data_IF_838545392266
#
_entry.id   IF_838545392266
#
_cell.length_a   1.000
_cell.length_b   1.000
_cell.length_c   1.000
_cell.angle_alpha   90.00
_cell.angle_beta   90.00
_cell.angle_gamma   90.00
#
_symmetry.space_group_name_H-M   'P 1'
#
loop_
_entity.id
_entity.type
_entity.pdbx_description
1 polymer ?
#
# COMPACT_ATOMS: atom_id res chain seq x y z
N UNK A 1 14.93 21.23 22.09
CA UNK A 1 14.77 21.06 21.12
C UNK A 1 13.36 20.08 20.88
N UNK A 2 12.84 19.71 20.09
CA UNK A 2 11.25 18.81 19.68
C UNK A 2 12.36 18.29 18.42
N UNK A 3 11.33 16.88 17.95
CA UNK A 3 12.09 16.02 16.92
C UNK A 3 10.37 16.31 16.17
N UNK A 4 10.52 16.54 15.25
CA UNK A 4 9.22 16.47 14.29
C UNK A 4 9.18 15.05 14.05
N UNK A 5 8.05 14.40 13.97
CA UNK A 5 7.91 13.09 13.58
C UNK A 5 7.47 13.50 12.05
N UNK A 6 8.43 12.84 11.03
CA UNK A 6 7.88 12.80 9.79
C UNK A 6 6.34 12.24 9.63
N UNK A 7 5.32 12.72 8.88
CA UNK A 7 4.04 12.20 8.25
C UNK A 7 4.29 11.07 7.90
N UNK A 8 3.22 10.37 8.27
CA UNK A 8 2.79 9.27 7.19
C UNK A 8 2.85 8.69 5.60
N UNK A 9 3.21 8.10 5.16
CA UNK A 9 3.83 7.79 3.84
C UNK A 9 5.19 8.86 3.63
N UNK A 10 5.62 9.08 4.92
CA UNK A 10 7.29 9.84 4.25
C UNK A 10 7.95 8.93 5.63
N UNK A 11 9.56 8.98 5.23
CA UNK A 11 10.57 8.73 6.17
C UNK A 11 11.61 9.40 6.49
N UNK A 12 12.68 9.65 7.60
CA UNK A 12 13.99 10.50 7.51
C UNK A 12 15.38 9.43 7.97
N UNK A 13 15.87 9.22 6.66
CA UNK A 13 16.89 8.19 7.13
C UNK A 13 18.47 9.02 7.55
N UNK A 14 18.27 10.85 7.24
CA UNK A 14 19.34 11.47 7.79
C UNK A 14 19.01 11.92 9.19
N UNK A 15 20.01 12.14 10.29
CA UNK A 15 20.01 12.45 11.60
C UNK A 15 20.21 13.85 11.65
N UNK A 16 19.13 14.61 12.27
CA UNK A 16 19.21 16.44 12.15
C UNK A 16 18.79 17.02 11.03
N UNK A 17 18.10 15.90 10.09
CA UNK A 17 17.52 16.79 8.84
C UNK A 17 15.88 16.49 9.28
N UNK A 18 15.00 17.81 8.76
CA UNK A 18 13.84 18.18 8.67
C UNK A 18 13.38 18.20 7.57
N UNK A 19 13.87 17.59 6.43
CA UNK A 19 13.20 17.46 5.33
C UNK A 19 12.47 15.45 4.41
N UNK A 20 11.39 15.37 4.91
CA UNK A 20 11.04 14.03 5.52
C UNK A 20 10.88 13.57 3.37
N UNK A 21 12.10 12.45 3.60
CA UNK A 21 11.44 11.20 1.81
C UNK A 21 9.82 10.78 1.51
N UNK A 22 9.51 11.14 0.66
CA UNK A 22 8.69 10.06 0.54
C UNK A 22 8.86 9.02 -0.02
N UNK A 23 7.99 7.99 0.44
CA UNK A 23 7.95 6.55 0.37
C UNK A 23 7.97 6.10 -1.52
N UNK A 24 8.62 5.47 -2.14
CA UNK A 24 7.83 4.86 -3.35
C UNK A 24 7.37 4.88 -3.84
N UNK A 25 6.56 4.62 -4.91
CA UNK A 25 5.06 4.81 -5.50
C UNK A 25 4.49 3.33 -5.24
N UNK A 26 3.49 3.39 -4.83
CA UNK A 26 2.61 2.72 -4.60
C UNK A 26 2.84 2.40 -2.83
N UNK A 27 3.77 2.95 -2.02
CA UNK A 27 4.27 2.35 -0.70
C UNK A 27 3.88 3.38 0.16
N UNK A 28 3.72 2.96 1.53
CA UNK A 28 3.59 4.25 2.54
C UNK A 28 3.92 3.21 4.07
N UNK A 29 3.72 4.28 4.89
CA UNK A 29 4.67 3.74 6.23
C UNK A 29 3.75 3.67 7.42
N UNK A 30 3.80 2.51 8.10
CA UNK A 30 2.98 1.97 8.75
C UNK A 30 2.93 3.18 10.23
N UNK A 31 3.47 4.30 10.43
CA UNK A 31 3.33 5.06 11.41
C UNK A 31 3.97 6.54 10.89
N UNK A 32 3.47 7.65 11.45
CA UNK A 32 4.28 8.94 11.55
C UNK A 32 5.40 8.58 12.03
N UNK A 33 6.73 8.82 12.01
CA UNK A 33 8.20 8.99 12.64
C UNK A 33 8.75 7.81 11.97
N UNK A 34 8.79 6.92 10.67
CA UNK A 34 9.55 6.88 10.00
C UNK A 34 10.79 7.36 9.62
N UNK A 35 12.02 6.26 9.71
CA UNK A 35 13.29 6.86 9.88
C UNK A 35 14.07 6.05 8.84
N UNK A 36 13.60 5.16 7.64
CA UNK A 36 14.05 4.67 7.32
C UNK A 36 13.30 4.06 5.70
N UNK A 37 13.65 3.48 4.38
CA UNK A 37 12.73 3.68 3.16
C UNK A 37 12.10 2.33 3.16
N UNK A 38 12.74 0.98 4.27
CA UNK A 38 12.91 -0.38 4.33
C UNK A 38 11.37 -0.05 5.31
N UNK A 39 10.83 0.79 5.98
CA UNK A 39 9.32 0.92 6.78
C UNK A 39 8.58 1.23 6.00
N UNK A 40 8.86 1.77 4.57
CA UNK A 40 7.62 1.92 3.40
C UNK A 40 7.37 0.59 3.12
N UNK A 41 6.10 0.00 3.23
CA UNK A 41 5.29 -0.88 3.02
C UNK A 41 4.65 -1.14 1.80
N UNK A 42 4.40 -2.05 1.06
CA UNK A 42 3.43 -1.99 -0.05
C UNK A 42 2.22 -1.74 0.10
N UNK A 43 1.53 -0.74 -0.53
CA UNK A 43 0.28 0.00 -0.36
C UNK A 43 -0.77 -1.19 -1.40
N UNK A 44 0.20 -1.54 -2.45
CA UNK A 44 -0.63 -2.38 -3.38
C UNK A 44 -1.06 -3.66 -3.18
N UNK A 45 -2.29 -3.89 -2.40
CA UNK A 45 -2.71 -5.31 -2.12
C UNK A 45 -2.49 -6.39 -2.89
N UNK A 46 -2.80 -6.57 -4.32
CA UNK A 46 -2.76 -7.39 -5.84
C UNK A 46 -0.51 -7.84 -5.66
N UNK A 47 -0.09 -6.48 -5.06
CA UNK A 47 1.13 -6.77 -5.19
C UNK A 47 1.89 -7.67 -4.41
N UNK A 48 1.03 -7.73 -2.60
CA UNK A 48 1.27 -8.18 -1.80
C UNK A 48 1.00 -9.40 -1.54
N UNK A 49 -0.28 -10.26 -2.35
CA UNK A 49 -1.26 -11.21 -2.37
C UNK A 49 -1.85 -10.94 -1.08
N UNK A 50 -2.08 -9.37 -0.25
CA UNK A 50 -3.04 -10.20 0.47
C UNK A 50 -4.50 -9.59 0.24
N UNK A 51 -4.83 -9.41 -1.30
CA UNK A 51 -5.71 -9.35 -2.16
C UNK A 51 -6.51 -11.57 -1.77
N UNK A 52 -7.67 -11.01 -1.88
CA UNK A 52 -8.59 -12.37 -1.57
C UNK A 52 -9.69 -12.83 -3.44
N UNK A 53 -8.25 -12.44 -4.38
CA UNK A 53 -9.25 -12.55 -5.46
C UNK A 53 -8.86 -14.05 -6.08
N UNK A 54 -9.72 -14.10 -6.88
CA UNK A 54 -9.77 -15.81 -7.52
C UNK A 54 -9.16 -15.72 -8.29
N UNK A 55 -8.47 -16.72 -8.91
CA UNK A 55 -7.07 -16.82 -9.87
C UNK A 55 -7.65 -16.97 -10.88
N UNK A 56 -9.22 -17.22 -11.17
CA UNK A 56 -9.92 -16.86 -12.59
C UNK A 56 -10.15 -15.85 -12.39
N UNK A 57 -9.86 -14.21 -11.74
CA UNK A 57 -9.53 -12.89 -11.21
C UNK A 57 -8.56 -12.36 -12.07
N UNK A 58 -8.47 -10.87 -12.12
CA UNK A 58 -7.94 -10.04 -12.13
C UNK A 58 -7.89 -8.88 -11.33
N UNK A 59 -6.57 -9.21 -9.87
CA UNK A 59 -6.74 -8.32 -9.02
C UNK A 59 -6.34 -6.58 -9.19
N UNK A 60 -7.09 -5.35 -8.84
CA UNK A 60 -7.14 -3.86 -9.57
C UNK A 60 -6.78 -3.53 -8.27
N UNK A 61 -5.44 -2.69 -8.31
CA UNK A 61 -5.56 -2.18 -7.00
C UNK A 61 -5.76 -0.52 -6.70
N UNK A 62 -6.62 -0.14 -6.06
CA UNK A 62 -7.30 0.71 -5.85
C UNK A 62 -6.68 1.71 -4.66
N UNK A 63 -6.87 2.96 -4.61
CA UNK A 63 -6.27 4.42 -3.61
C UNK A 63 -6.93 3.46 -2.09
N UNK A 64 -5.82 3.66 -1.12
CA UNK A 64 -6.47 2.82 0.11
C UNK A 64 -6.97 4.48 0.44
N UNK A 65 -7.91 4.25 1.69
CA UNK A 65 -9.09 5.34 1.81
C UNK A 65 -8.50 5.58 3.34
N UNK A 66 -8.31 6.62 4.20
CA UNK A 66 -7.87 6.44 6.01
C UNK A 66 -7.17 5.58 6.15
N UNK A 67 -6.01 4.72 5.35
CA UNK A 67 -5.06 3.88 5.80
C UNK A 67 -5.98 2.28 6.14
N UNK A 68 -6.98 2.55 5.46
CA UNK A 68 -7.75 1.28 5.00
C UNK A 68 -7.30 0.80 3.29
N UNK A 69 -6.55 -0.42 3.35
CA UNK A 69 -6.67 -1.51 1.84
C UNK A 69 -8.05 -1.48 0.96
N UNK A 70 -7.34 -0.73 -0.09
CA UNK A 70 -8.95 -0.73 -1.34
C UNK A 70 -8.25 -1.66 -2.05
N UNK A 71 -8.65 -2.61 -2.56
CA UNK A 71 -8.38 -3.66 -3.82
C UNK A 71 -10.17 -4.28 -4.65
N UNK A 72 -9.84 -4.26 -6.10
CA UNK A 72 -11.29 -4.90 -6.42
C UNK A 72 -10.61 -6.15 -7.41
N UNK A 73 -11.34 -7.18 -7.32
CA UNK A 73 -11.62 -8.69 -7.72
C UNK A 73 -12.53 -8.25 -8.97
N UNK A 74 -11.91 -8.62 -10.19
CA UNK A 74 -12.60 -8.86 -11.39
C UNK A 74 -12.53 -10.07 -12.22
N UNK A 75 -13.28 -10.68 -12.39
CA UNK A 75 -13.25 -11.92 -13.15
C UNK A 75 -12.69 -12.21 -14.33
N UNK A 76 -11.79 -12.90 -14.71
CA UNK A 76 -11.34 -12.66 -16.20
C UNK A 76 -12.56 -12.83 -16.95
N UNK A 77 -12.32 -12.40 -18.67
CA UNK A 77 -13.01 -12.85 -19.74
C UNK A 77 -13.53 -14.51 -19.53
N UNK A 78 -14.57 -14.53 -20.34
CA UNK A 78 -15.14 -16.33 -20.19
C UNK A 78 -15.15 -16.79 -19.17
N UNK A 79 -15.63 -16.07 -17.19
CA UNK A 79 -15.50 -16.63 -15.95
C UNK A 79 -16.91 -15.77 -15.64
N UNK A 80 -17.61 -16.35 -14.77
CA UNK A 80 -18.67 -15.20 -13.54
C UNK A 80 -18.29 -15.51 -12.59
N UNK A 81 -18.83 -14.55 -11.58
CA UNK A 81 -18.89 -14.57 -9.86
C UNK A 81 -18.97 -13.36 -9.27
N UNK A 82 -17.80 -13.10 -8.17
CA UNK A 82 -18.25 -11.70 -7.55
C UNK A 82 -16.74 -11.35 -7.35
N UNK A 83 -15.53 -12.25 -8.09
CA UNK A 83 -14.39 -11.98 -8.40
C UNK A 83 -13.23 -12.56 -7.62
N UNK A 84 -14.12 -12.78 -6.13
CA UNK A 84 -12.97 -13.35 -5.14
C UNK A 84 -13.13 -15.22 -5.63
N UNK A 85 -14.36 -15.28 -6.14
CA UNK A 85 -14.75 -16.64 -6.78
C UNK A 85 -15.28 -16.33 -8.41
N UNK A 86 -15.02 -17.17 -8.71
CA UNK A 86 -14.92 -17.10 -10.48
C UNK A 86 -14.62 -18.40 -11.02
N UNK A 87 -15.72 -18.95 -11.76
CA UNK A 87 -15.81 -20.11 -12.71
C UNK A 87 -16.96 -19.93 -13.93
#
# INVERSE_FOLDING_TARGET
KHCQFCPRGTFQDEEQHTTCKMCPTDHTTAAQGATAESQCYSTNQCATGEDNCSWHAHCIDLPDDNDVPSFQCKCKPGYRGNGTYCQ
#
